data_IF_527918577126
#
_entry.id   IF_527918577126
#
_cell.length_a   1.000
_cell.length_b   1.000
_cell.length_c   1.000
_cell.angle_alpha   90.00
_cell.angle_beta   90.00
_cell.angle_gamma   90.00
#
_symmetry.space_group_name_H-M   'P 1'
#
loop_
_entity.id
_entity.type
_entity.pdbx_description
1 polymer ?
#
# COMPACT_ATOMS: atom_id res chain seq x y z
N UNK A 1 47.91 43.58 -16.69
CA UNK A 1 46.64 44.53 -16.72
C UNK A 1 45.84 43.36 -17.33
N UNK A 2 44.80 42.78 -16.54
CA UNK A 2 43.95 41.65 -17.09
C UNK A 2 42.63 42.52 -17.51
N UNK A 3 42.70 42.97 -18.85
CA UNK A 3 41.31 43.65 -19.28
C UNK A 3 40.09 42.99 -18.76
N UNK A 4 39.20 43.51 -18.04
CA UNK A 4 37.76 42.90 -17.84
C UNK A 4 36.98 42.75 -19.21
N UNK A 5 36.40 41.81 -19.69
CA UNK A 5 36.24 41.53 -20.75
C UNK A 5 34.38 41.96 -20.37
N UNK A 6 33.73 42.74 -21.09
CA UNK A 6 32.24 42.98 -20.55
C UNK A 6 31.44 42.08 -21.42
N UNK A 7 30.30 41.49 -20.34
CA UNK A 7 30.24 40.55 -21.94
C UNK A 7 28.72 41.88 -21.80
N UNK A 8 28.53 41.28 -23.44
CA UNK A 8 27.46 42.08 -24.52
C UNK A 8 25.89 41.77 -23.97
N UNK A 9 25.11 42.33 -24.61
CA UNK A 9 23.60 42.83 -24.23
C UNK A 9 22.84 40.92 -24.48
N UNK A 10 23.52 40.79 -25.87
CA UNK A 10 23.14 39.19 -26.20
C UNK A 10 23.93 37.82 -25.30
N UNK A 11 24.93 38.57 -25.08
CA UNK A 11 25.82 37.32 -24.43
C UNK A 11 24.82 37.16 -22.66
N UNK A 12 24.18 38.32 -22.06
CA UNK A 12 23.83 38.54 -21.00
C UNK A 12 22.49 37.76 -20.75
N UNK A 13 21.25 37.97 -22.14
CA UNK A 13 20.22 37.48 -22.24
C UNK A 13 20.41 35.62 -22.81
N UNK A 14 21.44 35.30 -23.19
CA UNK A 14 21.76 33.79 -23.31
C UNK A 14 22.04 33.60 -21.87
N UNK A 15 22.68 33.94 -21.07
CA UNK A 15 23.31 33.41 -19.67
C UNK A 15 22.11 33.03 -19.19
N UNK A 16 21.28 34.15 -19.13
CA UNK A 16 20.02 34.65 -18.72
C UNK A 16 18.75 33.29 -18.96
N UNK A 17 18.52 32.94 -19.97
CA UNK A 17 18.06 31.94 -20.46
C UNK A 17 18.29 30.67 -20.34
N UNK A 18 19.77 30.32 -20.09
CA UNK A 18 20.38 28.96 -19.70
C UNK A 18 20.24 28.67 -18.20
N UNK A 19 20.05 29.86 -17.40
CA UNK A 19 20.00 30.02 -15.94
C UNK A 19 18.23 29.60 -15.75
N UNK A 20 17.99 30.42 -16.54
CA UNK A 20 16.20 29.51 -16.84
C UNK A 20 15.42 28.45 -16.96
N UNK A 21 16.40 27.59 -17.77
CA UNK A 21 16.32 26.06 -18.51
C UNK A 21 16.71 25.39 -17.63
N UNK A 22 18.23 25.91 -16.96
CA UNK A 22 18.56 24.93 -15.27
C UNK A 22 17.48 24.87 -14.77
N UNK A 23 16.96 25.93 -14.01
CA UNK A 23 16.55 26.36 -12.64
C UNK A 23 15.27 25.56 -12.75
N UNK A 24 14.30 25.62 -14.17
CA UNK A 24 13.10 24.99 -14.90
C UNK A 24 13.74 23.37 -14.84
N UNK A 25 14.36 22.76 -15.42
CA UNK A 25 14.95 21.72 -15.57
C UNK A 25 15.24 20.77 -14.21
N UNK A 26 16.10 21.44 -13.27
CA UNK A 26 16.15 20.93 -11.76
C UNK A 26 14.43 20.76 -10.71
N UNK A 27 13.87 22.24 -11.38
CA UNK A 27 12.18 21.88 -10.32
C UNK A 27 11.47 21.06 -10.89
N UNK A 28 11.60 20.62 -12.39
CA UNK A 28 10.85 19.51 -13.32
C UNK A 28 11.45 18.66 -12.38
N UNK A 29 12.56 18.10 -12.75
CA UNK A 29 13.14 16.46 -12.00
C UNK A 29 12.67 16.55 -10.46
N UNK A 30 12.73 17.68 -9.58
CA UNK A 30 11.94 17.13 -8.33
C UNK A 30 10.58 17.03 -8.31
N UNK A 31 9.54 17.56 -9.29
CA UNK A 31 8.57 17.34 -9.46
C UNK A 31 7.93 15.69 -9.87
N UNK A 32 8.79 15.60 -10.85
CA UNK A 32 8.71 14.62 -11.57
C UNK A 32 9.32 12.98 -10.61
N UNK A 33 10.25 13.47 -9.42
CA UNK A 33 10.34 12.27 -8.79
C UNK A 33 9.73 12.15 -7.54
N UNK A 34 8.70 12.67 -7.80
CA UNK A 34 7.36 12.77 -6.61
C UNK A 34 6.61 11.47 -7.14
N UNK A 35 6.37 10.47 -6.87
CA UNK A 35 5.78 9.28 -7.13
C UNK A 35 4.39 9.39 -6.46
N UNK A 36 4.02 10.87 -5.83
CA UNK A 36 2.42 10.77 -5.46
C UNK A 36 1.94 11.85 -6.18
N UNK A 37 2.49 12.72 -6.76
CA UNK A 37 1.67 13.89 -7.86
C UNK A 37 0.90 13.78 -8.51
N UNK A 38 0.19 12.78 -8.84
CA UNK A 38 -0.49 12.72 -9.71
C UNK A 38 -1.48 11.48 -8.93
N UNK A 39 -1.36 11.37 -7.90
CA UNK A 39 -2.14 10.45 -7.20
C UNK A 39 -3.29 11.02 -6.65
N UNK A 40 -4.94 10.38 -6.88
CA UNK A 40 -6.25 11.29 -6.32
C UNK A 40 -6.00 10.67 -5.26
N UNK A 41 -6.14 11.60 -4.04
CA UNK A 41 -6.28 11.48 -2.45
C UNK A 41 -7.78 11.35 -2.50
N UNK A 42 -8.61 10.07 -2.36
CA UNK A 42 -10.00 10.20 -1.64
C UNK A 42 -9.85 10.98 -0.08
N UNK A 43 -10.92 11.86 0.27
CA UNK A 43 -10.94 11.52 1.43
C UNK A 43 -12.26 11.27 2.07
N UNK A 44 -12.36 9.84 2.97
CA UNK A 44 -13.11 9.30 3.06
C UNK A 44 -14.53 9.95 3.88
N UNK A 45 -14.56 11.28 4.01
CA UNK A 45 -15.56 11.68 4.97
C UNK A 45 -16.75 12.83 3.90
N UNK A 46 -16.24 12.71 2.46
CA UNK A 46 -17.07 13.16 1.57
C UNK A 46 -17.57 12.07 0.38
N UNK A 47 -17.58 11.29 1.21
CA UNK A 47 -17.95 9.89 0.05
C UNK A 47 -19.02 9.47 1.48
N UNK A 48 -20.11 8.92 0.38
CA UNK A 48 -21.47 7.91 1.44
C UNK A 48 -21.32 6.90 0.83
N UNK A 49 -21.03 6.04 1.95
CA UNK A 49 -20.86 4.51 2.03
C UNK A 49 -22.66 3.71 1.93
N UNK A 50 -22.85 2.30 1.61
CA UNK A 50 -23.72 1.99 2.10
C UNK A 50 -23.73 1.18 3.39
N UNK A 51 -22.47 0.40 4.00
CA UNK A 51 -22.56 0.00 5.65
C UNK A 51 -20.39 0.72 5.93
N UNK A 52 -21.17 1.93 6.00
CA UNK A 52 -19.79 2.76 6.46
C UNK A 52 -19.39 1.69 8.01
N UNK A 53 -19.87 1.12 8.85
CA UNK A 53 -19.16 0.22 9.83
C UNK A 53 -18.49 -1.21 9.01
N UNK A 54 -18.32 -1.20 7.75
CA UNK A 54 -17.26 -2.24 7.53
C UNK A 54 -16.61 -1.68 6.26
N UNK A 55 -15.99 0.17 6.26
CA UNK A 55 -15.18 0.58 5.76
C UNK A 55 -13.74 0.56 6.32
N UNK A 56 -12.60 0.28 6.14
CA UNK A 56 -11.55 0.57 6.67
C UNK A 56 -10.75 1.19 5.75
N UNK A 57 -9.90 2.07 6.25
CA UNK A 57 -9.16 3.37 5.49
C UNK A 57 -7.72 3.11 5.95
N UNK A 58 -6.86 2.59 4.87
CA UNK A 58 -5.57 2.54 5.13
C UNK A 58 -5.23 3.80 4.16
N UNK A 59 -4.11 4.05 5.27
CA UNK A 59 -3.17 5.30 5.14
C UNK A 59 -2.09 5.05 4.29
N UNK A 60 -1.05 5.38 3.32
CA UNK A 60 0.06 4.99 3.31
C UNK A 60 0.64 6.44 2.68
N UNK A 61 2.31 6.35 1.83
CA UNK A 61 2.70 7.14 1.95
C UNK A 61 1.99 8.43 0.42
N UNK A 62 1.31 7.40 -0.80
CA UNK A 62 0.44 8.45 -1.59
C UNK A 62 -0.66 8.72 -1.13
N UNK A 63 -1.34 8.33 0.02
CA UNK A 63 -2.81 8.44 0.46
C UNK A 63 -3.42 7.65 0.76
N UNK A 64 -5.21 7.78 0.61
CA UNK A 64 -5.68 6.80 1.37
C UNK A 64 -5.88 5.61 0.45
N UNK A 65 -6.43 4.40 1.41
CA UNK A 65 -7.16 3.04 0.43
C UNK A 65 -8.09 2.74 1.01
N UNK A 66 -8.98 2.81 0.55
CA UNK A 66 -11.03 2.80 0.95
C UNK A 66 -11.35 1.15 1.08
N UNK A 67 -11.31 0.13 1.90
CA UNK A 67 -11.49 -0.67 1.75
C UNK A 67 -13.32 -0.69 2.54
N UNK A 68 -13.35 -1.90 1.93
CA UNK A 68 -15.29 -2.74 2.20
C UNK A 68 -15.17 -3.52 2.19
N UNK A 69 -15.35 -4.02 3.71
CA UNK A 69 -14.74 -5.69 4.87
C UNK A 69 -16.21 -6.17 4.07
N UNK A 70 -15.99 -7.35 3.87
CA UNK A 70 -17.19 -8.25 4.23
C UNK A 70 -17.43 -9.49 4.78
N UNK A 71 -18.02 -9.03 5.88
CA UNK A 71 -18.48 -10.23 7.23
C UNK A 71 -19.08 -11.26 6.84
N UNK A 72 -20.22 -10.83 5.87
CA UNK A 72 -21.28 -12.16 5.75
C UNK A 72 -20.48 -13.15 4.74
N UNK A 73 -19.06 -12.99 4.07
CA UNK A 73 -18.32 -13.99 3.71
C UNK A 73 -17.37 -14.26 4.94
N UNK A 74 -16.66 -13.81 5.45
CA UNK A 74 -15.62 -14.10 5.91
C UNK A 74 -15.63 -13.44 7.72
N UNK A 75 -16.64 -13.84 8.12
CA UNK A 75 -17.08 -13.57 9.56
C UNK A 75 -16.15 -13.14 11.04
N UNK A 76 -15.10 -14.31 11.45
CA UNK A 76 -14.37 -14.32 11.75
C UNK A 76 -13.28 -13.62 11.19
N UNK A 77 -12.84 -13.83 10.31
CA UNK A 77 -11.38 -13.39 9.54
C UNK A 77 -12.08 -11.36 9.65
N UNK A 78 -12.73 -11.07 9.13
CA UNK A 78 -13.19 -10.12 9.10
C UNK A 78 -13.28 -9.33 10.48
N UNK A 79 -13.74 -10.05 11.75
CA UNK A 79 -13.36 -9.63 13.16
C UNK A 79 -12.59 -9.62 13.51
N UNK A 80 -11.23 -10.32 13.23
CA UNK A 80 -10.41 -11.03 13.42
C UNK A 80 -9.22 -9.07 13.29
N UNK A 81 -9.46 -8.92 11.37
CA UNK A 81 -9.04 -7.73 10.82
C UNK A 81 -9.47 -6.69 11.95
N UNK A 82 -10.60 -6.34 12.17
CA UNK A 82 -11.46 -4.88 12.68
C UNK A 82 -10.80 -5.42 14.02
N UNK A 83 -10.38 -6.07 14.73
CA UNK A 83 -9.62 -6.23 16.41
C UNK A 83 -7.87 -5.67 16.07
N UNK A 84 -7.37 -6.20 14.96
CA UNK A 84 -6.40 -5.63 14.73
C UNK A 84 -6.05 -4.10 14.23
N UNK A 85 -6.98 -3.31 13.55
CA UNK A 85 -7.18 -2.21 13.38
C UNK A 85 -7.41 -1.77 14.74
N UNK A 86 -8.31 -1.70 15.83
CA UNK A 86 -8.81 -1.18 16.70
C UNK A 86 -7.52 -1.11 17.85
N UNK A 87 -6.98 -1.94 17.88
CA UNK A 87 -5.48 -2.11 18.70
C UNK A 87 -4.22 -1.35 17.80
N UNK A 88 -4.76 -0.66 16.66
CA UNK A 88 -3.29 -0.07 15.96
C UNK A 88 -2.45 -1.07 15.60
N UNK A 89 -2.31 -2.43 15.44
CA UNK A 89 -1.68 -3.29 15.03
C UNK A 89 -1.31 -2.99 13.70
N UNK A 90 -1.71 -2.46 13.01
CA UNK A 90 -1.52 -2.32 11.66
C UNK A 90 -0.01 -1.42 11.70
N UNK A 91 -0.49 -0.38 12.64
CA UNK A 91 0.46 0.92 12.30
C UNK A 91 1.87 1.26 12.53
N UNK A 92 2.62 1.77 10.91
CA UNK A 92 4.02 1.38 10.81
C UNK A 92 4.68 -0.23 10.03
N UNK A 93 3.65 -0.97 9.88
CA UNK A 93 3.81 -1.92 9.18
C UNK A 93 4.65 -1.81 7.88
N UNK A 94 5.09 -3.14 7.44
CA UNK A 94 5.83 -2.92 6.13
C UNK A 94 4.92 -3.69 5.09
N UNK A 95 5.24 -3.10 3.82
CA UNK A 95 4.93 -3.68 2.68
C UNK A 95 5.63 -4.65 2.09
N UNK A 96 5.81 -5.81 2.78
CA UNK A 96 7.05 -6.62 2.91
C UNK A 96 7.14 -7.69 1.61
N UNK A 97 5.89 -7.83 0.94
CA UNK A 97 5.77 -8.69 -0.40
C UNK A 97 5.24 -7.63 -1.45
N UNK A 98 5.90 -7.98 -2.21
CA UNK A 98 4.96 -6.56 -3.59
C UNK A 98 5.61 -7.50 -4.88
N UNK A 99 4.85 -8.09 -5.45
CA UNK A 99 4.53 -8.78 -6.87
C UNK A 99 3.98 -7.54 -7.71
N UNK A 100 4.99 -6.83 -8.68
CA UNK A 100 4.61 -5.68 -9.56
C UNK A 100 3.32 -5.87 -10.48
N UNK A 101 2.62 -4.99 -10.31
CA UNK A 101 0.94 -4.97 -11.25
C UNK A 101 0.44 -6.37 -10.82
N UNK A 102 0.37 -7.36 -9.92
CA UNK A 102 -0.27 -8.77 -9.21
C UNK A 102 -0.84 -8.36 -7.81
N UNK A 103 0.45 -8.17 -7.03
CA UNK A 103 0.06 -8.33 -5.46
C UNK A 103 1.38 -7.49 -4.84
N UNK A 104 0.11 -6.97 -3.45
CA UNK A 104 0.39 -6.14 -2.07
C UNK A 104 0.39 -7.20 -1.34
N UNK A 105 1.44 -7.40 -0.44
CA UNK A 105 1.35 -8.01 1.06
C UNK A 105 1.65 -7.28 2.37
N UNK A 106 1.32 -7.13 3.21
CA UNK A 106 1.58 -6.62 4.81
C UNK A 106 0.98 -7.14 5.76
N UNK A 107 0.95 -6.51 7.09
CA UNK A 107 0.55 -7.48 8.11
C UNK A 107 1.08 -8.07 9.13
N UNK A 108 2.66 -8.41 8.62
CA UNK A 108 3.79 -9.30 9.57
C UNK A 108 3.74 -7.83 10.58
N UNK A 109 3.15 -8.49 11.64
CA UNK A 109 3.10 -7.57 13.37
C UNK A 109 4.05 -7.53 14.35
N UNK A 110 5.19 -8.70 14.06
CA UNK A 110 6.23 -9.13 14.68
C UNK A 110 7.36 -8.80 13.89
N UNK A 111 8.11 -9.11 12.77
CA UNK A 111 9.00 -8.93 12.15
C UNK A 111 9.01 -7.88 11.03
N UNK A 112 7.64 -7.02 10.77
CA UNK A 112 7.55 -6.07 9.55
C UNK A 112 7.31 -4.66 9.98
N UNK A 113 7.65 -4.19 11.03
CA UNK A 113 7.36 -3.25 11.87
C UNK A 113 8.19 -2.25 11.77
N UNK A 114 8.39 -0.48 11.16
CA UNK A 114 9.27 0.26 10.68
C UNK A 114 10.26 0.42 12.42
N UNK A 115 10.92 0.82 11.96
CA UNK A 115 12.30 0.33 12.42
C UNK A 115 13.02 -0.58 13.14
N UNK A 116 12.38 -1.52 13.49
CA UNK A 116 12.75 -2.95 13.74
C UNK A 116 12.28 -3.98 12.61
N UNK A 117 12.66 -3.97 11.44
CA UNK A 117 12.29 -4.79 10.36
C UNK A 117 13.45 -5.79 10.88
N UNK A 118 13.14 -7.49 11.35
CA UNK A 118 14.06 -8.76 10.82
C UNK A 118 14.16 -9.10 9.63
N UNK A 119 14.61 -8.83 8.66
CA UNK A 119 14.99 -9.11 7.63
C UNK A 119 14.75 -10.49 7.09
N UNK A 120 15.75 -11.39 8.29
CA UNK A 120 15.97 -12.89 8.05
C UNK A 120 14.41 -13.47 8.28
N UNK A 121 13.41 -12.76 9.13
CA UNK A 121 12.14 -13.42 9.21
C UNK A 121 10.78 -12.42 8.76
N UNK A 122 10.91 -11.43 8.27
CA UNK A 122 10.01 -11.14 7.57
C UNK A 122 8.83 -11.76 6.39
N UNK A 123 7.83 -11.66 6.40
CA UNK A 123 6.50 -12.42 6.04
C UNK A 123 6.65 -14.07 6.94
N UNK A 124 7.04 -14.18 8.02
CA UNK A 124 6.61 -15.06 9.01
C UNK A 124 5.90 -14.80 10.27
N UNK A 125 5.92 -13.49 10.50
CA UNK A 125 5.12 -13.15 11.94
C UNK A 125 3.92 -12.81 11.83
N UNK A 126 3.38 -13.45 13.33
CA UNK A 126 1.89 -12.94 13.88
C UNK A 126 1.79 -12.21 14.72
N UNK A 127 0.28 -11.92 14.89
CA UNK A 127 0.16 -11.08 15.75
C UNK A 127 -0.27 -11.67 17.34
N UNK A 128 0.12 -12.41 18.00
CA UNK A 128 -0.23 -13.12 19.09
C UNK A 128 -1.47 -13.97 19.69
N UNK A 129 -1.82 -13.56 18.32
CA UNK A 129 -3.74 -14.14 19.05
C UNK A 129 -4.03 -15.12 18.53
N UNK A 130 -3.27 -16.34 18.09
CA UNK A 130 -3.13 -17.21 17.24
C UNK A 130 -3.86 -17.49 16.01
N UNK A 131 -3.88 -18.59 15.44
CA UNK A 131 -4.38 -18.59 13.87
C UNK A 131 -6.28 -18.56 13.82
N UNK A 132 -6.44 -18.27 13.00
CA UNK A 132 -8.13 -18.89 12.70
C UNK A 132 -8.44 -19.43 11.63
N UNK A 133 -9.44 -20.27 11.70
CA UNK A 133 -9.65 -21.00 10.56
C UNK A 133 -10.23 -20.42 9.17
N UNK A 134 -9.57 -21.19 8.14
CA UNK A 134 -9.83 -21.01 6.98
C UNK A 134 -11.63 -20.21 6.39
N UNK A 135 -11.77 -19.39 5.85
CA UNK A 135 -13.28 -19.36 5.62
C UNK A 135 -13.29 -18.62 3.95
N UNK A 136 -12.80 -19.82 3.33
CA UNK A 136 -13.19 -19.77 1.72
C UNK A 136 -14.16 -20.15 1.39
N UNK A 137 -14.07 -19.38 -0.07
CA UNK A 137 -15.39 -19.41 -0.81
C UNK A 137 -15.07 -19.27 -2.25
N UNK A 138 -15.74 -20.57 -2.78
CA UNK A 138 -15.27 -20.75 -4.15
C UNK A 138 -15.82 -20.45 -5.40
N UNK A 139 -17.37 -19.29 -4.64
CA UNK A 139 -18.01 -18.46 -5.28
C UNK A 139 -17.16 -17.08 -5.67
N UNK A 140 -16.29 -16.89 -4.53
CA UNK A 140 -16.02 -15.09 -4.61
C UNK A 140 -14.54 -15.19 -5.74
N UNK A 141 -15.10 -14.21 -6.56
CA UNK A 141 -14.04 -13.74 -7.45
C UNK A 141 -12.83 -13.02 -7.43
N UNK A 142 -11.69 -13.78 -7.27
CA UNK A 142 -10.10 -12.31 -6.75
C UNK A 142 -10.05 -11.50 -8.33
N UNK A 143 -10.89 -10.39 -8.24
CA UNK A 143 -11.02 -9.76 -9.05
C UNK A 143 -9.75 -8.10 -8.66
N UNK A 144 -9.20 -7.67 -9.32
CA UNK A 144 -8.74 -6.50 -9.04
C UNK A 144 -9.00 -5.81 -7.58
N UNK A 145 -8.14 -5.43 -7.29
CA UNK A 145 -8.43 -4.88 -5.58
C UNK A 145 -9.30 -5.73 -4.12
N UNK A 146 -9.54 -7.38 -4.81
CA UNK A 146 -9.71 -8.04 -3.51
C UNK A 146 -8.94 -8.13 -2.48
N UNK A 147 -9.38 -8.10 -1.01
CA UNK A 147 -8.67 -8.21 0.01
C UNK A 147 -8.66 -10.00 0.44
N UNK A 148 -7.09 -10.48 0.77
CA UNK A 148 -7.49 -11.95 1.05
C UNK A 148 -6.72 -12.07 2.45
N UNK A 149 -6.66 -12.93 3.49
CA UNK A 149 -5.87 -13.05 4.26
C UNK A 149 -4.84 -14.17 3.44
N UNK A 150 -3.64 -14.10 4.18
CA UNK A 150 -2.44 -14.99 3.80
C UNK A 150 -2.39 -16.14 4.73
N UNK A 151 -2.30 -17.04 3.99
CA UNK A 151 -1.68 -18.94 4.70
C UNK A 151 -0.37 -19.19 4.64
N UNK A 152 -0.03 -19.25 5.45
CA UNK A 152 1.20 -20.25 5.12
C UNK A 152 1.14 -21.57 4.46
N UNK A 153 1.64 -23.15 4.91
CA UNK A 153 1.71 -24.00 3.90
C UNK A 153 0.38 -24.94 3.96
N UNK A 154 -0.26 -23.97 4.50
CA UNK A 154 -2.30 -25.07 4.83
C UNK A 154 -2.73 -24.42 5.64
N UNK A 155 -3.91 -24.63 5.01
CA UNK A 155 -5.19 -24.00 5.87
C UNK A 155 -5.18 -23.89 7.12
N UNK A 156 -5.87 -22.68 7.89
CA UNK A 156 -6.56 -22.44 9.06
C UNK A 156 -5.23 -21.95 9.89
N UNK A 157 -4.43 -21.56 9.13
CA UNK A 157 -2.96 -20.53 9.43
C UNK A 157 -2.90 -18.97 9.26
N UNK A 158 -4.19 -18.57 9.00
CA UNK A 158 -4.98 -17.60 8.77
C UNK A 158 -4.69 -16.58 10.11
N UNK A 159 -3.55 -15.67 10.07
CA UNK A 159 -3.65 -14.53 11.68
C UNK A 159 -3.94 -12.98 11.23
N UNK A 160 -2.88 -12.38 10.60
CA UNK A 160 -2.73 -10.90 10.91
C UNK A 160 -2.75 -10.47 9.21
N UNK A 161 -1.75 -11.38 8.30
CA UNK A 161 -1.26 -10.79 7.35
C UNK A 161 -2.06 -10.68 5.61
N UNK A 162 -2.31 -9.84 5.58
CA UNK A 162 -3.36 -10.06 4.23
C UNK A 162 -2.36 -9.36 3.40
N UNK A 163 -2.92 -9.99 1.64
CA UNK A 163 -2.91 -9.12 0.91
C UNK A 163 -4.15 -9.03 -0.10
N UNK A 164 -3.52 -7.56 -1.48
CA UNK A 164 -4.43 -6.98 -2.33
C UNK A 164 -3.62 -7.32 -3.40
N UNK A 165 -4.75 -7.83 -4.18
CA UNK A 165 -4.29 -8.15 -5.79
C UNK A 165 -4.36 -6.56 -6.74
N UNK A 166 -3.27 -6.79 -7.69
CA UNK A 166 -3.77 -5.76 -8.54
C UNK A 166 -4.50 -5.98 -9.96
N UNK A 167 -4.31 -7.22 -10.29
CA UNK A 167 -5.03 -7.89 -11.43
C UNK A 167 -5.94 -9.08 -11.06
N UNK A 168 -6.95 -9.51 -11.71
CA UNK A 168 -7.86 -10.52 -11.77
C UNK A 168 -6.49 -11.62 -11.30
N UNK A 169 -7.11 -12.83 -10.64
CA UNK A 169 -6.58 -13.72 -10.36
C UNK A 169 -7.11 -14.88 -9.53
N UNK A 170 -7.59 -15.81 -10.59
CA UNK A 170 -8.54 -16.58 -10.72
C UNK A 170 -8.31 -18.12 -9.83
N UNK A 171 -6.96 -18.19 -10.04
CA UNK A 171 -5.96 -18.80 -9.13
C UNK A 171 -6.40 -19.10 -7.64
N UNK A 172 -6.66 -18.01 -7.02
CA UNK A 172 -6.82 -17.62 -5.81
C UNK A 172 -8.26 -18.25 -5.57
N UNK A 173 -9.28 -18.44 -6.41
CA UNK A 173 -11.00 -18.51 -6.14
C UNK A 173 -10.53 -19.95 -5.14
N UNK A 174 -11.79 -19.98 -4.23
CA UNK A 174 -11.29 -21.44 -2.90
C UNK A 174 -10.04 -21.88 -2.74
N UNK A 175 -9.22 -20.57 -2.62
CA UNK A 175 -7.58 -21.14 -1.72
C UNK A 175 -7.27 -20.24 -0.65
N UNK A 176 -7.86 -18.94 -0.77
CA UNK A 176 -7.59 -17.56 0.34
C UNK A 176 -9.43 -17.34 0.82
N UNK A 177 -8.76 -17.05 1.92
CA UNK A 177 -9.94 -16.15 2.61
C UNK A 177 -10.21 -14.53 2.43
N UNK A 178 -11.32 -14.49 1.72
CA UNK A 178 -11.61 -12.91 1.32
C UNK A 178 -12.09 -12.18 2.23
N UNK A 179 -11.53 -11.54 2.56
CA UNK A 179 -12.12 -10.09 3.58
C UNK A 179 -12.32 -8.62 2.82
N UNK A 180 -12.49 -8.77 2.20
CA UNK A 180 -13.11 -7.26 1.41
C UNK A 180 -12.85 -7.16 0.09
N UNK A 181 -12.52 -5.71 -0.73
CA UNK A 181 -12.31 -5.65 -1.68
C UNK A 181 -11.96 -3.40 -1.24
N UNK A 182 -11.03 -3.43 -2.04
CA UNK A 182 -10.56 -2.03 -2.45
C UNK A 182 -11.69 -1.22 -3.54
N UNK A 183 -12.31 0.00 -2.53
CA UNK A 183 -13.23 0.58 -3.33
C UNK A 183 -12.94 2.29 -4.39
N UNK A 184 -11.77 2.18 -3.02
CA UNK A 184 -11.22 3.70 -3.95
C UNK A 184 -9.75 3.67 -3.48
N UNK A 185 -8.98 4.22 -4.26
CA UNK A 185 -7.45 4.53 -3.96
C UNK A 185 -6.56 3.26 -4.30
N UNK A 186 -7.16 2.21 -5.14
CA UNK A 186 -5.94 1.40 -5.66
C UNK A 186 -4.76 1.44 -6.34
N UNK A 187 -4.78 2.94 -7.01
CA UNK A 187 -3.65 3.51 -7.39
C UNK A 187 -2.14 4.41 -6.44
N UNK A 188 -2.98 4.46 -5.62
CA UNK A 188 -1.95 4.57 -3.92
C UNK A 188 -1.27 3.24 -4.16
N UNK A 189 -1.98 1.70 -3.99
CA UNK A 189 -1.21 0.65 -4.19
C UNK A 189 -0.07 0.59 -4.98
N UNK A 190 -0.59 0.97 -6.23
CA UNK A 190 0.57 0.40 -7.43
C UNK A 190 1.68 1.63 -7.24
N UNK A 191 1.42 1.95 -6.34
CA UNK A 191 2.94 3.39 -6.17
C UNK A 191 4.44 2.59 -4.90
N UNK A 192 3.23 1.73 -4.29
CA UNK A 192 4.25 1.02 -3.14
C UNK A 192 5.28 -0.06 -3.87
N UNK A 193 6.68 0.25 -3.24
CA UNK A 193 8.09 0.15 -3.96
C UNK A 193 7.96 -1.49 -4.04
N UNK A 194 8.52 -1.94 -5.00
CA UNK A 194 9.06 -3.67 -5.23
C UNK A 194 10.60 -3.71 -5.60
N UNK A 195 10.86 -4.66 -5.98
CA UNK A 195 12.28 -5.06 -6.53
C UNK A 195 12.16 -6.21 -7.53
N UNK A 196 12.66 -5.88 -8.71
CA UNK A 196 12.79 -6.65 -10.15
C UNK A 196 13.43 -8.28 -9.83
N UNK A 197 14.30 -8.58 -8.74
CA UNK A 197 14.12 -9.66 -8.51
C UNK A 197 14.07 -10.45 -7.56
N UNK A 198 13.09 -9.94 -6.58
CA UNK A 198 12.56 -10.51 -5.34
C UNK A 198 11.33 -9.72 -4.97
N UNK A 199 10.51 -10.60 -4.61
CA UNK A 199 9.19 -10.59 -3.94
C UNK A 199 9.06 -9.84 -2.89
N UNK A 200 10.20 -10.21 -2.05
CA UNK A 200 10.50 -9.09 -0.56
C UNK A 200 11.14 -8.05 -0.92
N UNK A 201 10.54 -6.78 -0.28
CA UNK A 201 10.78 -5.67 -0.38
C UNK A 201 12.21 -5.29 0.90
N UNK A 202 13.42 -5.05 0.04
CA UNK A 202 14.07 -3.84 1.03
C UNK A 202 13.93 -2.96 1.11
N UNK A 203 13.95 -2.29 2.36
CA UNK A 203 13.85 -0.58 2.17
C UNK A 203 12.27 -0.41 2.16
N UNK A 204 11.27 -1.18 2.55
CA UNK A 204 9.52 -1.41 2.01
C UNK A 204 8.94 0.26 2.47
N UNK A 205 7.89 0.58 1.72
CA UNK A 205 7.07 1.33 2.05
C UNK A 205 6.20 0.70 3.09
N UNK A 206 5.77 1.74 4.03
CA UNK A 206 4.97 1.24 5.11
C UNK A 206 3.30 2.17 5.07
N UNK A 207 2.55 1.04 5.60
CA UNK A 207 1.41 1.43 6.65
C UNK A 207 1.46 2.31 7.69
N UNK A 208 1.20 3.62 7.02
CA UNK A 208 0.88 5.09 8.01
C UNK A 208 -0.58 4.24 9.11
N UNK A 209 -1.03 3.82 8.58
CA UNK A 209 -2.14 3.19 9.67
C UNK A 209 -3.57 2.51 8.87
N UNK A 210 -4.21 2.01 9.82
CA UNK A 210 -5.54 1.52 9.24
C UNK A 210 -6.57 1.65 10.21
N UNK A 211 -7.43 2.27 10.04
CA UNK A 211 -9.14 2.64 11.09
C UNK A 211 -10.25 2.08 10.04
N UNK A 212 -10.80 2.04 10.64
CA UNK A 212 -12.35 1.81 10.74
C UNK A 212 -12.86 3.34 10.37
N UNK A 213 -13.62 3.52 9.59
CA UNK A 213 -14.88 4.84 9.41
C UNK A 213 -15.44 5.10 10.49
N UNK A 214 -15.24 6.04 11.15
CA UNK A 214 -16.19 6.54 12.14
C UNK A 214 -16.76 7.27 12.18
N UNK A 215 -18.85 7.31 12.23
CA UNK A 215 -19.29 8.10 12.04
C UNK A 215 -19.77 9.35 12.93
#
# INVERSE_FOLDING_TARGET
>A
MIKKIKASKSEKIILIFILFLGTFSFSSFFLIKDKCIFIKNYDPKKISFKNPNNIAILNAECGNVIIELNPDISPNSVKRFKTLIASKSYDNVAFHRVIKDKLIQAGDLEFGKKGNIDYAKIGTGKSGLGTIKSEVDEKYEYNRGSVGLAISLKYDTEDSQFFIILQDEPLYEGEYTPIGKVIYGIEVLEKIKYQNKSEYVLRPDFINSIRMLVN
#
